data_IF_296354598226
#
_entry.id   IF_296354598226
#
_cell.length_a   1.000
_cell.length_b   1.000
_cell.length_c   1.000
_cell.angle_alpha   90.00
_cell.angle_beta   90.00
_cell.angle_gamma   90.00
#
_symmetry.space_group_name_H-M   'P 1'
#
loop_
_entity.id
_entity.type
_entity.pdbx_description
1 polymer ?
#
# COMPACT_ATOMS: atom_id res chain seq x y z
N UNK A 1 -28.15 13.03 -0.71
CA UNK A 1 -27.00 12.39 -1.18
C UNK A 1 -25.94 12.83 -0.31
N UNK A 2 -24.85 12.43 0.06
CA UNK A 2 -23.85 13.09 1.03
C UNK A 2 -22.70 13.47 -0.27
N UNK A 3 -22.21 14.71 0.03
CA UNK A 3 -21.64 15.92 -1.26
C UNK A 3 -20.66 15.17 -0.78
N UNK A 4 -20.01 15.09 -2.24
CA UNK A 4 -18.12 14.07 -2.99
C UNK A 4 -17.74 14.97 -1.62
N UNK A 5 -17.40 15.42 -0.88
CA UNK A 5 -16.27 15.82 0.03
C UNK A 5 -16.58 15.07 1.10
N UNK A 6 -18.10 15.15 1.70
CA UNK A 6 -18.52 14.32 2.35
C UNK A 6 -18.17 12.73 2.30
N UNK A 7 -18.21 11.84 1.51
CA UNK A 7 -17.68 11.08 0.58
C UNK A 7 -16.21 10.39 1.05
N UNK A 8 -15.47 11.61 0.17
CA UNK A 8 -13.83 11.77 0.51
C UNK A 8 -13.52 11.52 1.94
N UNK A 9 -14.16 12.67 2.89
CA UNK A 9 -13.80 12.77 4.53
C UNK A 9 -14.22 11.10 5.19
N UNK A 10 -15.12 10.55 4.69
CA UNK A 10 -15.70 9.31 5.53
C UNK A 10 -14.57 8.22 4.80
N UNK A 11 -14.17 7.77 3.22
CA UNK A 11 -13.21 7.38 3.19
C UNK A 11 -11.91 7.60 3.45
N UNK A 12 -11.72 8.53 3.95
CA UNK A 12 -10.06 9.01 4.69
C UNK A 12 -10.17 8.52 6.44
N UNK A 13 -11.18 8.38 7.13
CA UNK A 13 -11.66 8.40 8.18
C UNK A 13 -11.44 6.52 8.17
N UNK A 14 -12.25 5.84 7.31
CA UNK A 14 -12.10 4.72 7.35
C UNK A 14 -10.82 3.81 6.97
N UNK A 15 -10.02 4.50 5.97
CA UNK A 15 -8.92 3.99 5.60
C UNK A 15 -7.80 4.53 7.15
N UNK A 16 -7.68 5.13 7.70
CA UNK A 16 -7.08 5.79 8.73
C UNK A 16 -7.57 4.41 9.69
N UNK A 17 -8.56 4.50 10.10
CA UNK A 17 -8.89 3.46 11.30
C UNK A 17 -8.27 1.63 11.12
N UNK A 18 -8.42 2.12 9.43
CA UNK A 18 -7.85 0.34 8.61
C UNK A 18 -6.63 0.03 9.22
N UNK A 19 -5.53 1.00 8.52
CA UNK A 19 -4.01 1.75 9.24
C UNK A 19 -3.99 0.79 10.53
N UNK A 20 -4.82 2.04 11.44
CA UNK A 20 -4.29 1.84 12.93
C UNK A 20 -4.79 0.63 13.70
N UNK A 21 -5.79 -0.10 13.40
CA UNK A 21 -6.13 -1.71 13.46
C UNK A 21 -5.57 -2.42 12.97
N UNK A 22 -4.88 -2.68 11.81
CA UNK A 22 -3.65 -3.29 11.47
C UNK A 22 -3.07 -3.59 11.64
N UNK A 23 -2.46 -2.70 12.32
CA UNK A 23 -0.88 -1.93 13.04
C UNK A 23 -1.11 -2.76 14.32
N UNK A 24 -2.07 -2.45 14.98
CA UNK A 24 -2.19 -2.79 16.55
C UNK A 24 -2.77 -4.42 16.75
N UNK A 25 -3.26 -4.93 15.81
CA UNK A 25 -3.96 -5.78 16.33
C UNK A 25 -3.98 -7.05 15.38
N UNK A 26 -3.29 -6.63 14.05
CA UNK A 26 -3.23 -7.38 12.63
C UNK A 26 -4.57 -7.46 11.58
N UNK A 27 -4.65 -7.79 10.71
CA UNK A 27 -5.55 -7.85 9.62
C UNK A 27 -6.30 -8.50 9.66
N UNK A 28 -6.08 -9.91 10.19
CA UNK A 28 -7.21 -10.74 9.85
C UNK A 28 -7.77 -10.94 11.59
N UNK A 29 -7.37 -10.60 12.51
CA UNK A 29 -8.04 -10.07 13.87
C UNK A 29 -9.00 -8.64 13.62
N UNK A 30 -8.74 -7.89 12.73
CA UNK A 30 -9.67 -6.70 12.61
C UNK A 30 -11.11 -6.93 11.80
N UNK A 31 -12.39 -6.85 12.51
CA UNK A 31 -13.41 -6.76 11.94
C UNK A 31 -13.73 -5.38 11.67
N UNK A 32 -15.07 -5.65 10.60
CA UNK A 32 -15.57 -4.29 10.13
C UNK A 32 -16.09 -3.96 10.90
N UNK A 33 -16.71 -4.26 12.17
CA UNK A 33 -17.67 -3.27 13.26
C UNK A 33 -16.59 -2.51 13.95
N UNK A 34 -15.97 -3.08 14.21
CA UNK A 34 -14.45 -2.30 14.80
C UNK A 34 -13.97 -1.22 14.24
N UNK A 35 -13.93 -1.05 12.49
CA UNK A 35 -13.28 -0.17 11.67
C UNK A 35 -14.94 0.65 11.51
N UNK A 36 -15.96 0.16 11.26
CA UNK A 36 -16.73 1.13 11.76
C UNK A 36 -16.85 2.07 12.92
N UNK A 37 -16.73 1.38 14.34
CA UNK A 37 -16.76 2.09 15.21
C UNK A 37 -15.78 2.72 15.83
N UNK A 38 -14.18 2.47 15.04
CA UNK A 38 -13.38 3.47 15.27
C UNK A 38 -13.15 4.43 14.07
N UNK A 39 -13.83 4.36 12.65
CA UNK A 39 -13.89 5.28 11.60
C UNK A 39 -14.91 6.39 12.34
N UNK A 40 -16.07 6.38 13.07
CA UNK A 40 -16.98 6.77 12.89
C UNK A 40 -18.01 6.62 11.77
N UNK A 41 -18.24 5.60 11.26
CA UNK A 41 -19.69 5.30 10.11
C UNK A 41 -20.34 4.65 10.41
N UNK A 42 -21.13 5.31 9.58
CA UNK A 42 -22.56 3.74 9.85
C UNK A 42 -22.18 2.82 8.47
N UNK A 43 -23.07 1.60 8.78
CA UNK A 43 -22.85 0.25 7.83
C UNK A 43 -22.71 1.01 6.29
N UNK A 44 -24.05 1.58 6.35
CA UNK A 44 -24.50 1.99 5.06
C UNK A 44 -23.16 3.02 3.98
N UNK A 45 -22.76 3.54 4.46
CA UNK A 45 -21.36 4.84 4.51
C UNK A 45 -20.38 3.83 4.08
N UNK A 46 -19.92 2.65 4.85
CA UNK A 46 -19.08 1.97 4.68
C UNK A 46 -19.25 0.96 2.97
N UNK A 47 -20.56 0.17 3.41
CA UNK A 47 -20.90 -0.30 2.06
C UNK A 47 -20.81 0.31 0.95
N UNK A 48 -21.31 2.08 0.91
CA UNK A 48 -21.34 2.50 -0.40
C UNK A 48 -19.58 2.55 -0.65
N UNK A 49 -18.88 2.36 0.23
CA UNK A 49 -17.20 3.21 -0.42
C UNK A 49 -16.52 2.00 -0.52
N UNK A 50 -16.36 0.93 0.32
CA UNK A 50 -15.96 -0.40 0.58
C UNK A 50 -16.76 -1.63 0.41
N UNK A 51 -16.71 -2.29 -0.26
CA UNK A 51 -17.45 -3.26 -0.11
C UNK A 51 -17.31 -4.46 0.69
N UNK A 52 -16.36 -4.27 1.48
CA UNK A 52 -15.97 -5.39 1.70
C UNK A 52 -14.04 -4.94 2.75
N UNK A 53 -13.83 -5.71 3.88
CA UNK A 53 -12.45 -5.38 3.80
C UNK A 53 -11.12 -5.72 3.11
N UNK A 54 -11.62 -6.51 2.58
CA UNK A 54 -10.39 -6.96 1.57
C UNK A 54 -10.34 -5.89 -0.07
N UNK A 55 -11.21 -5.37 0.30
CA UNK A 55 -11.48 -3.66 -1.07
C UNK A 55 -10.41 -2.67 -0.28
N UNK A 56 -10.91 -2.98 1.36
CA UNK A 56 -9.43 -1.64 1.74
C UNK A 56 -7.86 -2.24 1.37
N UNK A 57 -7.75 -3.50 1.36
CA UNK A 57 -6.69 -3.92 1.37
C UNK A 57 -5.87 -3.82 0.17
N UNK A 58 -7.06 -3.75 -1.10
CA UNK A 58 -6.11 -3.46 -2.51
C UNK A 58 -6.08 -1.91 -2.56
N UNK A 59 -6.79 -1.00 -1.72
CA UNK A 59 -6.24 0.48 -1.96
C UNK A 59 -5.34 0.50 -0.56
N UNK A 60 -4.77 0.05 0.22
CA UNK A 60 -3.68 0.57 0.61
C UNK A 60 -2.39 -0.60 0.07
N UNK A 61 -2.84 -1.80 -0.70
CA UNK A 61 -1.90 -2.13 -1.35
C UNK A 61 -1.26 -1.19 -2.40
N UNK A 62 -2.30 -0.90 -3.30
CA UNK A 62 -2.11 0.67 -4.29
C UNK A 62 -1.32 1.60 -3.68
N UNK A 63 -1.98 2.28 -2.49
CA UNK A 63 -1.38 3.15 -2.10
C UNK A 63 0.93 2.76 -1.41
N UNK A 64 0.82 1.83 -0.99
CA UNK A 64 2.12 1.16 -0.51
C UNK A 64 2.76 1.38 -1.79
N UNK A 65 3.04 0.47 -2.88
CA UNK A 65 3.62 0.42 -3.72
C UNK A 65 3.36 1.15 -4.96
N UNK A 66 2.76 1.93 -4.84
CA UNK A 66 2.38 3.28 -5.63
C UNK A 66 3.59 4.19 -5.40
N UNK A 67 3.67 4.31 -4.01
CA UNK A 67 4.80 5.41 -3.17
C UNK A 67 5.84 4.66 -3.00
N UNK A 68 6.13 3.54 -3.25
CA UNK A 68 7.87 2.71 -3.05
C UNK A 68 8.98 3.69 -3.19
N UNK A 69 9.81 3.52 -2.77
CA UNK A 69 10.94 4.47 -3.03
C UNK A 69 11.30 6.02 -2.50
N UNK A 70 9.77 6.65 -2.32
CA UNK A 70 9.70 7.84 -1.27
C UNK A 70 10.61 7.99 -0.30
N UNK A 71 10.64 7.12 0.72
CA UNK A 71 11.43 7.26 1.73
C UNK A 71 12.62 7.49 1.58
N UNK A 72 13.17 5.82 1.11
CA UNK A 72 14.48 5.44 0.31
C UNK A 72 15.26 6.46 -0.26
N UNK A 73 14.25 7.62 -1.06
CA UNK A 73 14.93 8.27 -2.05
C UNK A 73 15.76 9.23 -1.12
N UNK A 74 14.58 9.91 0.29
CA UNK A 74 14.93 10.74 0.90
C UNK A 74 16.06 10.61 2.01
N UNK A 75 16.04 9.10 1.93
CA UNK A 75 17.14 8.62 3.17
C UNK A 75 18.51 8.78 1.96
N UNK A 76 18.67 8.35 0.68
CA UNK A 76 19.88 8.71 0.06
C UNK A 76 20.82 9.36 -0.72
N UNK A 77 19.03 10.50 -1.17
CA UNK A 77 19.13 11.64 -1.92
C UNK A 77 18.79 11.35 -3.53
N UNK A 78 19.16 12.68 -4.00
CA UNK A 78 18.26 12.93 -5.40
C UNK A 78 19.07 12.22 -6.52
N UNK A 79 20.41 12.11 -6.16
CA UNK A 79 21.64 11.79 -7.21
C UNK A 79 22.36 10.34 -7.15
N UNK A 80 21.57 9.52 -6.36
CA UNK A 80 22.29 7.97 -5.80
C UNK A 80 22.00 6.62 -6.75
N UNK A 81 22.83 5.88 -6.85
CA UNK A 81 23.11 4.62 -7.57
C UNK A 81 21.74 4.27 -7.96
N UNK A 82 20.78 3.73 -8.64
CA UNK A 82 19.63 3.16 -8.51
C UNK A 82 19.88 1.69 -7.93
N UNK A 83 20.37 1.35 -8.09
CA UNK A 83 21.02 -0.51 -7.57
C UNK A 83 21.21 -0.06 -5.80
N UNK A 84 21.79 0.75 -5.13
CA UNK A 84 21.58 1.37 -4.07
C UNK A 84 20.21 2.23 -3.48
N UNK A 85 19.45 2.76 -4.01
CA UNK A 85 18.07 2.97 -4.00
C UNK A 85 17.32 1.49 -3.23
N UNK A 86 17.60 1.21 -4.91
CA UNK A 86 16.73 -0.50 -4.72
C UNK A 86 16.78 -1.34 -3.42
N UNK A 87 18.70 -1.26 -3.22
CA UNK A 87 18.91 -2.29 -2.16
C UNK A 87 18.54 -1.63 -0.49
N UNK A 88 18.06 0.19 -0.41
CA UNK A 88 17.64 0.27 0.86
C UNK A 88 16.39 0.58 1.15
N UNK A 89 15.65 0.19 -0.20
CA UNK A 89 14.45 -0.23 -0.10
C UNK A 89 13.68 -1.66 0.31
N UNK A 90 14.45 -2.64 -0.33
CA UNK A 90 14.51 -3.86 0.34
C UNK A 90 14.59 -3.83 1.31
N UNK A 91 15.69 -2.97 1.94
CA UNK A 91 16.52 -3.55 3.21
C UNK A 91 15.08 -3.19 3.78
N UNK A 92 14.57 -1.50 3.75
CA UNK A 92 13.68 -0.79 4.76
C UNK A 92 12.72 -2.34 4.53
N UNK A 93 11.71 -2.31 3.72
CA UNK A 93 10.55 -3.41 3.69
C UNK A 93 11.24 -4.34 4.75
N UNK A 94 11.74 -5.00 4.28
CA UNK A 94 12.41 -6.13 4.96
C UNK A 94 12.63 -6.13 6.78
N UNK A 95 13.42 -5.20 7.05
CA UNK A 95 13.51 -4.77 8.21
C UNK A 95 12.00 -4.54 9.23
N UNK A 96 11.05 -3.38 8.06
CA UNK A 96 9.45 -3.39 8.56
C UNK A 96 8.93 -4.36 8.90
N UNK A 97 9.04 -5.50 8.16
CA UNK A 97 8.01 -6.63 8.14
C UNK A 97 8.79 -7.79 9.03
N UNK A 98 10.07 -7.25 9.48
CA UNK A 98 11.05 -8.59 10.72
C UNK A 98 10.53 -7.82 11.66
N UNK A 99 10.50 -6.28 12.17
CA UNK A 99 10.18 -5.57 13.62
C UNK A 99 8.72 -5.64 14.11
N UNK A 100 7.96 -5.67 12.91
CA UNK A 100 6.44 -5.44 13.22
C UNK A 100 5.64 -6.59 12.43
N UNK A 101 5.06 -7.77 13.36
CA UNK A 101 4.50 -8.95 12.78
C UNK A 101 3.08 -8.80 12.46
N UNK A 102 2.41 -7.43 12.41
CA UNK A 102 1.45 -6.99 11.83
C UNK A 102 1.06 -6.51 10.74
N UNK A 103 2.73 -5.88 10.31
CA UNK A 103 2.80 -5.61 9.44
C UNK A 103 2.47 -6.20 8.49
N UNK A 104 4.13 -7.14 8.65
CA UNK A 104 4.28 -8.36 7.67
C UNK A 104 2.94 -9.63 7.30
N UNK A 105 1.97 -9.17 8.46
CA UNK A 105 0.56 -10.07 8.20
C UNK A 105 0.02 -9.11 6.89
N UNK A 106 0.36 -8.53 6.76
CA UNK A 106 -0.08 -7.26 6.17
C UNK A 106 0.07 -7.43 4.42
N UNK A 107 1.37 -7.53 4.73
CA UNK A 107 2.23 -7.49 3.32
C UNK A 107 1.48 -9.68 2.66
N UNK A 108 1.83 -10.20 3.66
CA UNK A 108 1.52 -11.50 3.24
C UNK A 108 0.15 -11.65 2.50
N UNK A 109 -0.96 -11.00 3.29
CA UNK A 109 -2.47 -10.82 3.27
C UNK A 109 -2.75 -9.89 1.42
N UNK A 110 -1.83 -9.35 1.31
CA UNK A 110 -1.68 -8.31 -0.22
C UNK A 110 -1.17 -9.32 -0.90
N UNK A 111 -0.25 -10.08 -0.93
CA UNK A 111 0.07 -11.17 -1.64
C UNK A 111 -0.59 -12.55 -1.93
N UNK A 112 -1.41 -12.43 -1.30
CA UNK A 112 -2.64 -14.06 -1.40
C UNK A 112 -3.71 -13.81 -2.36
N UNK A 113 -4.07 -12.44 -2.58
CA UNK A 113 -5.03 -11.96 -3.43
C UNK A 113 -4.62 -11.64 -4.99
N UNK A 114 -5.12 -12.68 -6.16
CA UNK A 114 -4.38 -12.89 -6.93
C UNK A 114 -4.65 -11.11 -7.94
N UNK A 115 -5.57 -10.62 -7.65
CA UNK A 115 -5.61 -9.08 -8.37
C UNK A 115 -4.55 -8.56 -7.59
N UNK A 116 -4.08 -8.24 -6.48
CA UNK A 116 -3.57 -7.38 -5.60
C UNK A 116 -1.88 -7.71 -6.18
N UNK A 117 -1.51 -9.25 -6.65
CA UNK A 117 -0.28 -9.68 -6.95
C UNK A 117 -0.35 -8.41 -8.39
N UNK A 118 -0.80 -8.77 -9.26
CA UNK A 118 -1.24 -7.64 -10.29
C UNK A 118 -0.51 -6.69 -10.40
N UNK A 119 -1.59 -5.90 -9.62
CA UNK A 119 -1.17 -4.56 -8.79
C UNK A 119 0.35 -4.18 -8.50
N UNK A 120 0.31 -4.97 -7.31
CA UNK A 120 1.99 -4.90 -6.70
C UNK A 120 2.97 -5.36 -8.26
N UNK A 121 2.70 -5.63 -8.87
CA UNK A 121 3.58 -6.24 -10.02
C UNK A 121 3.96 -5.03 -10.84
N UNK A 122 2.87 -4.64 -11.24
CA UNK A 122 2.46 -2.99 -11.84
C UNK A 122 3.30 -2.09 -11.54
N UNK A 123 2.77 -1.51 -10.34
CA UNK A 123 3.23 -0.56 -9.53
C UNK A 123 4.69 -0.59 -9.28
N UNK A 124 5.22 -2.08 -8.88
CA UNK A 124 6.51 -2.17 -8.94
C UNK A 124 7.26 -1.75 -10.19
N UNK A 125 7.14 -2.39 -11.24
CA UNK A 125 7.48 -2.04 -12.40
C UNK A 125 7.67 -0.61 -13.17
N UNK A 126 6.60 -0.17 -12.57
CA UNK A 126 7.25 1.55 -13.16
C UNK A 126 7.62 2.60 -12.32
N UNK A 127 7.86 1.78 -10.76
CA UNK A 127 8.83 2.65 -9.92
C UNK A 127 10.10 1.95 -10.62
N UNK A 128 10.12 0.73 -10.73
CA UNK A 128 11.74 0.42 -11.47
C UNK A 128 11.93 0.90 -12.41
N UNK A 129 11.20 1.22 -13.52
CA UNK A 129 11.67 2.05 -14.76
C UNK A 129 12.10 3.27 -14.28
N UNK A 130 11.27 4.30 -13.27
CA UNK A 130 11.47 5.39 -12.64
C UNK A 130 13.16 5.57 -12.81
N UNK A 131 13.50 4.72 -11.73
CA UNK A 131 14.82 5.06 -11.31
C UNK A 131 15.82 4.20 -12.13
N UNK A 132 15.58 3.35 -13.23
CA UNK A 132 16.48 2.90 -13.78
C UNK A 132 16.57 3.47 -14.94
N UNK A 133 15.78 4.22 -15.68
CA UNK A 133 15.90 4.61 -16.60
C UNK A 133 17.06 5.33 -17.61
N UNK A 134 17.68 6.01 -16.47
CA UNK A 134 18.48 6.99 -16.99
C UNK A 134 20.01 5.93 -17.40
N UNK A 135 19.81 4.57 -16.96
CA UNK A 135 20.58 3.43 -17.03
C UNK A 135 20.71 2.40 -18.08
N UNK A 136 19.28 2.29 -18.40
CA UNK A 136 18.76 1.27 -19.32
C UNK A 136 17.21 2.17 -19.93
N UNK A 137 17.56 3.27 -21.10
CA UNK A 137 16.99 3.86 -21.74
C UNK A 137 16.10 3.23 -22.37
N UNK A 138 16.30 2.49 -23.15
CA UNK A 138 15.68 1.06 -23.57
C UNK A 138 14.38 0.59 -23.12
N UNK A 139 14.51 0.24 -21.73
CA UNK A 139 13.39 -0.69 -21.15
C UNK A 139 12.02 0.13 -21.12
N UNK A 140 11.01 -0.34 -20.76
CA UNK A 140 9.99 0.00 -21.02
C UNK A 140 9.16 -0.79 -19.24
N UNK A 141 8.16 -0.41 -18.82
CA UNK A 141 7.30 -0.80 -17.36
C UNK A 141 7.31 -2.40 -17.59
N UNK A 142 7.19 -2.72 -18.93
CA UNK A 142 6.76 -4.10 -18.84
C UNK A 142 8.22 -4.83 -18.86
N UNK A 143 9.22 -4.61 -19.25
CA UNK A 143 10.57 -5.27 -19.25
C UNK A 143 11.31 -5.50 -17.54
N UNK A 144 10.25 -4.88 -16.31
CA UNK A 144 10.61 -4.96 -15.14
C UNK A 144 9.37 -5.81 -14.74
N UNK A 145 8.30 -6.29 -15.32
CA UNK A 145 7.03 -7.00 -14.92
C UNK A 145 6.88 -8.06 -14.93
N UNK A 146 8.39 -9.01 -13.64
CA UNK A 146 8.46 -10.72 -13.71
C UNK A 146 7.96 -10.82 -12.16
#
# INVERSE_FOLDING_TARGET
MASRYEKEDSKRRILSACVQLFLEKGYQKTTTVEILKKAGVTPSTFYNIYHTKGSILTELTEFMFGNQFNISGKIVGEETNPVLLYAVETCLQLTLAELNENLREIYVEAYTVPENIELIHKKTAVQLQKIFVPYLPGYSASDFYE
#
